data_IF_523355388424
#
_entry.id   IF_523355388424
#
_cell.length_a   1.000
_cell.length_b   1.000
_cell.length_c   1.000
_cell.angle_alpha   90.00
_cell.angle_beta   90.00
_cell.angle_gamma   90.00
#
_symmetry.space_group_name_H-M   'P 1'
#
loop_
_entity.id
_entity.type
_entity.pdbx_description
1 polymer ?
#
# COMPACT_ATOMS: atom_id res chain seq x y z
N UNK A 1 28.91 11.02 6.56
CA UNK A 1 28.61 11.45 5.02
C UNK A 1 28.23 10.39 4.93
N UNK A 2 26.80 10.06 4.02
CA UNK A 2 25.77 8.99 3.58
C UNK A 2 27.15 8.15 2.38
N UNK A 3 26.53 7.08 2.66
CA UNK A 3 27.51 6.28 1.14
C UNK A 3 26.92 7.20 -0.01
N UNK A 4 27.70 7.27 -1.22
CA UNK A 4 27.54 7.71 -2.28
C UNK A 4 26.32 7.37 -3.32
N UNK A 5 26.48 6.07 -2.99
CA UNK A 5 25.03 5.27 -3.70
C UNK A 5 23.87 5.38 -3.10
N UNK A 6 23.84 5.89 -1.99
CA UNK A 6 22.67 6.41 -1.14
C UNK A 6 22.13 8.27 -1.59
N UNK A 7 23.57 8.74 -1.79
CA UNK A 7 23.17 10.08 -1.93
C UNK A 7 22.53 10.33 -3.55
N UNK A 8 22.86 9.21 -4.71
CA UNK A 8 22.78 9.04 -5.94
C UNK A 8 21.17 9.11 -5.93
N UNK A 9 20.82 8.15 -4.98
CA UNK A 9 19.56 7.86 -5.18
C UNK A 9 18.31 8.50 -4.68
N UNK A 10 18.61 9.15 -3.39
CA UNK A 10 18.22 10.77 -2.74
C UNK A 10 17.97 11.82 -3.76
N UNK A 11 18.83 12.14 -4.66
CA UNK A 11 19.14 13.01 -5.92
C UNK A 11 18.06 13.27 -7.11
N UNK A 12 18.13 11.12 -7.59
CA UNK A 12 16.90 10.72 -7.96
C UNK A 12 15.52 10.81 -7.76
N UNK A 13 15.25 10.51 -6.31
CA UNK A 13 14.03 10.73 -5.77
C UNK A 13 13.69 12.59 -5.75
N UNK A 14 14.58 13.38 -5.29
CA UNK A 14 14.32 14.77 -5.24
C UNK A 14 13.61 15.40 -6.42
N UNK A 15 14.68 14.73 -7.82
CA UNK A 15 14.16 14.87 -8.97
C UNK A 15 13.08 14.68 -9.25
N UNK A 16 13.00 13.61 -9.18
CA UNK A 16 10.96 12.92 -9.39
C UNK A 16 10.09 14.02 -8.34
N UNK A 17 10.10 13.81 -7.60
CA UNK A 17 9.29 15.01 -6.72
C UNK A 17 8.90 16.15 -6.95
N UNK A 18 10.26 16.53 -7.25
CA UNK A 18 10.35 18.44 -7.91
C UNK A 18 9.65 18.18 -9.55
N UNK A 19 9.97 17.22 -10.06
CA UNK A 19 9.28 16.79 -11.86
C UNK A 19 7.72 16.33 -11.55
N UNK A 20 7.45 15.73 -10.84
CA UNK A 20 5.66 15.69 -10.37
C UNK A 20 4.63 16.68 -9.55
N UNK A 21 5.88 17.89 -8.99
CA UNK A 21 5.42 18.65 -8.43
C UNK A 21 4.81 20.10 -9.45
N UNK A 22 5.92 19.92 -10.26
CA UNK A 22 5.85 20.91 -11.40
C UNK A 22 5.00 20.27 -12.69
N UNK A 23 4.50 18.96 -12.71
CA UNK A 23 3.59 18.40 -13.63
C UNK A 23 1.97 18.57 -13.31
N UNK A 24 1.89 18.64 -11.37
CA UNK A 24 0.53 18.81 -11.22
C UNK A 24 0.15 20.06 -10.91
N UNK A 25 0.99 21.17 -11.15
CA UNK A 25 0.76 22.80 -11.27
C UNK A 25 -0.60 22.84 -11.87
N UNK A 26 -1.93 23.12 -11.40
CA UNK A 26 -3.12 23.67 -12.61
C UNK A 26 -2.45 24.59 -13.38
N UNK A 27 -1.92 25.21 -13.29
CA UNK A 27 -1.03 26.19 -14.24
C UNK A 27 -0.66 26.32 -15.48
N UNK A 28 0.08 25.23 -15.67
CA UNK A 28 0.37 24.06 -16.86
C UNK A 28 -0.59 22.94 -17.08
N UNK A 29 -1.23 23.59 -18.57
CA UNK A 29 -2.25 23.23 -19.20
C UNK A 29 -1.87 21.45 -20.23
N UNK A 30 -2.87 20.44 -19.79
CA UNK A 30 -2.31 18.98 -21.24
C UNK A 30 -1.66 19.54 -22.01
N UNK A 31 -2.61 20.96 -22.59
CA UNK A 31 -1.78 21.49 -24.15
C UNK A 31 -0.77 21.22 -24.07
N UNK A 32 -0.20 22.66 -23.41
CA UNK A 32 1.53 23.06 -23.16
C UNK A 32 2.41 22.03 -22.82
N UNK A 33 2.09 21.07 -21.98
CA UNK A 33 2.64 19.83 -21.57
C UNK A 33 2.86 19.18 -23.38
N UNK A 34 1.96 18.95 -23.66
CA UNK A 34 1.96 18.11 -25.07
C UNK A 34 2.90 18.75 -26.11
N UNK A 35 2.81 20.27 -26.39
CA UNK A 35 3.66 20.73 -26.71
C UNK A 35 4.98 20.71 -26.72
N UNK A 36 5.61 20.61 -25.45
CA UNK A 36 6.81 20.19 -24.44
C UNK A 36 7.39 18.55 -24.62
N UNK A 37 6.28 17.74 -25.00
CA UNK A 37 6.46 16.57 -25.09
C UNK A 37 6.56 16.14 -26.49
N UNK A 38 6.38 16.92 -27.49
CA UNK A 38 6.20 16.97 -28.93
C UNK A 38 7.48 17.59 -29.63
N UNK A 39 8.19 18.08 -29.17
CA UNK A 39 9.51 18.51 -28.99
C UNK A 39 10.52 17.05 -29.55
N UNK A 40 11.40 17.92 -30.20
CA UNK A 40 12.57 16.40 -31.30
C UNK A 40 13.37 16.44 -29.78
N UNK A 41 13.68 16.80 -28.66
CA UNK A 41 14.08 16.20 -27.62
C UNK A 41 13.26 14.96 -27.09
N UNK A 42 11.85 15.48 -26.68
CA UNK A 42 11.07 14.24 -26.36
C UNK A 42 10.87 13.25 -26.99
N UNK A 43 10.62 13.18 -28.58
CA UNK A 43 10.10 12.63 -29.44
C UNK A 43 11.61 11.24 -29.63
N UNK A 44 12.85 11.57 -28.82
CA UNK A 44 13.57 10.89 -29.37
C UNK A 44 13.65 10.36 -27.78
N UNK A 45 13.10 10.48 -26.53
CA UNK A 45 12.92 9.98 -25.92
C UNK A 45 12.04 8.76 -25.38
N UNK A 46 10.61 9.32 -25.90
CA UNK A 46 9.95 8.36 -26.60
C UNK A 46 9.78 7.00 -27.32
N UNK A 47 10.88 7.60 -28.42
CA UNK A 47 11.18 6.12 -29.00
C UNK A 47 11.80 4.61 -28.70
N UNK A 48 12.08 4.89 -27.09
CA UNK A 48 12.76 3.83 -26.38
C UNK A 48 12.33 4.02 -25.12
N UNK A 49 11.19 5.19 -25.07
CA UNK A 49 10.33 4.95 -23.51
C UNK A 49 10.15 3.68 -22.37
N UNK A 50 9.80 2.55 -23.29
CA UNK A 50 9.08 1.51 -22.66
C UNK A 50 10.55 0.62 -21.84
N UNK A 51 11.41 0.72 -23.21
CA UNK A 51 12.83 0.06 -22.41
C UNK A 51 13.42 0.38 -21.62
N UNK A 52 13.94 1.79 -22.08
CA UNK A 52 14.35 2.76 -20.56
C UNK A 52 13.27 2.82 -19.37
N UNK A 53 12.11 3.12 -19.76
CA UNK A 53 11.41 2.28 -18.32
C UNK A 53 11.34 0.98 -17.74
N UNK A 54 11.66 0.09 -18.33
CA UNK A 54 11.54 -0.94 -17.65
C UNK A 54 12.86 -0.92 -16.74
N UNK A 55 14.16 -0.76 -17.74
CA UNK A 55 15.57 -0.88 -17.50
C UNK A 55 15.52 -0.07 -15.92
N UNK A 56 15.20 1.04 -15.98
CA UNK A 56 15.52 2.14 -15.03
C UNK A 56 13.94 1.47 -13.91
N UNK A 57 13.20 1.38 -14.02
CA UNK A 57 12.40 0.23 -12.63
C UNK A 57 13.22 -0.62 -12.56
N UNK A 58 13.85 -1.59 -13.17
CA UNK A 58 14.44 -3.15 -12.65
C UNK A 58 15.80 -2.22 -11.89
N UNK A 59 16.59 -1.67 -12.49
CA UNK A 59 17.30 -0.74 -11.61
C UNK A 59 17.04 -0.14 -9.89
N UNK A 60 15.64 0.87 -10.00
CA UNK A 60 15.35 1.23 -8.81
C UNK A 60 14.72 -0.34 -8.23
N UNK A 61 14.20 -0.98 -8.57
CA UNK A 61 14.02 -2.61 -8.03
C UNK A 61 14.75 -3.12 -7.25
N UNK A 62 16.34 -3.58 -8.15
CA UNK A 62 17.44 -3.62 -7.57
C UNK A 62 17.94 -2.83 -5.95
N UNK A 63 17.85 -1.95 -6.03
CA UNK A 63 18.13 -0.81 -5.25
C UNK A 63 16.98 -1.30 -3.84
N UNK A 64 15.81 -1.16 -4.27
CA UNK A 64 14.91 -1.36 -3.03
C UNK A 64 15.10 -2.63 -2.30
N UNK A 65 15.49 -3.60 -2.95
CA UNK A 65 15.54 -5.46 -2.85
C UNK A 65 16.60 -5.53 -1.70
N UNK A 66 18.16 -4.39 -2.43
CA UNK A 66 18.98 -3.85 -1.69
C UNK A 66 18.99 -3.92 -0.29
N UNK A 67 18.31 -2.10 -0.64
CA UNK A 67 17.90 -1.81 0.71
C UNK A 67 17.01 -2.26 2.02
N UNK A 68 15.98 -3.20 1.08
CA UNK A 68 14.97 -4.37 2.34
C UNK A 68 16.24 -5.29 2.43
N UNK A 69 16.77 -6.19 1.65
CA UNK A 69 17.90 -6.59 2.36
C UNK A 69 18.28 -6.36 3.83
N UNK A 70 18.75 -4.81 3.58
CA UNK A 70 19.87 -4.36 4.70
C UNK A 70 19.25 -4.58 5.76
N UNK A 71 18.10 -3.78 6.01
CA UNK A 71 17.13 -3.43 6.71
C UNK A 71 16.98 -5.23 7.36
N UNK A 72 16.36 -6.10 6.90
CA UNK A 72 16.28 -6.82 7.29
C UNK A 72 17.44 -7.86 8.12
N UNK A 73 18.68 -7.66 7.64
CA UNK A 73 19.63 -7.84 7.73
C UNK A 73 19.97 -7.33 9.36
N UNK A 74 20.02 -6.38 9.29
CA UNK A 74 20.06 -5.23 11.18
C UNK A 74 18.68 -5.64 11.83
N UNK A 75 17.47 -5.85 11.09
CA UNK A 75 16.49 -5.89 11.84
C UNK A 75 16.27 -6.88 13.01
N UNK A 76 16.66 -8.06 12.71
CA UNK A 76 17.41 -9.28 13.15
C UNK A 76 18.16 -9.91 14.04
N UNK A 77 18.65 -8.72 14.55
CA UNK A 77 19.70 -8.58 15.52
C UNK A 77 19.53 -8.87 16.75
N UNK A 78 18.16 -8.36 17.27
CA UNK A 78 17.29 -7.72 18.11
C UNK A 78 16.75 -9.74 19.24
N UNK A 79 16.76 -10.81 18.11
CA UNK A 79 16.90 -11.61 18.66
C UNK A 79 17.60 -12.12 19.79
N UNK A 80 16.75 -12.38 20.64
CA UNK A 80 17.48 -12.30 22.40
C UNK A 80 18.19 -14.04 22.30
N UNK A 81 18.14 -15.35 21.31
CA UNK A 81 19.11 -16.28 21.16
C UNK A 81 20.31 -16.51 21.18
N UNK A 82 20.87 -14.97 20.92
CA UNK A 82 22.46 -14.82 20.75
C UNK A 82 22.87 -13.95 22.31
N UNK A 83 22.49 -14.15 23.28
CA UNK A 83 23.06 -13.31 24.64
C UNK A 83 23.99 -14.22 25.50
N UNK A 84 24.72 -14.54 24.48
CA UNK A 84 25.57 -15.65 25.53
C UNK A 84 27.03 -15.38 25.97
N UNK A 85 27.14 -14.06 25.06
CA UNK A 85 29.00 -13.77 25.18
C UNK A 85 28.88 -12.16 25.60
N UNK A 86 29.30 -11.91 26.98
CA UNK A 86 29.84 -10.52 27.07
C UNK A 86 29.51 -9.39 25.82
N UNK A 87 28.47 -8.25 26.22
CA UNK A 87 27.38 -7.43 25.15
C UNK A 87 28.62 -6.55 25.41
N UNK A 88 29.37 -5.90 24.92
CA UNK A 88 30.01 -4.31 24.82
C UNK A 88 28.80 -3.25 24.48
N UNK A 89 28.05 -2.36 25.45
CA UNK A 89 27.27 -1.70 25.36
C UNK A 89 27.74 -0.94 23.90
N UNK A 90 29.12 -0.36 23.47
CA UNK A 90 29.22 0.40 22.42
C UNK A 90 28.77 -0.44 21.01
N UNK A 91 28.75 -2.21 21.04
CA UNK A 91 28.26 -2.55 20.01
C UNK A 91 26.97 -2.69 19.76
N UNK A 92 25.86 -2.47 20.43
CA UNK A 92 24.46 -1.91 20.35
C UNK A 92 24.10 -1.01 20.00
N UNK A 93 24.93 -0.13 20.46
CA UNK A 93 24.69 1.40 20.13
C UNK A 93 25.03 1.46 18.67
N UNK A 94 26.31 0.85 17.80
CA UNK A 94 26.76 0.66 16.32
C UNK A 94 25.65 0.13 15.88
N UNK A 95 24.83 -1.33 16.49
CA UNK A 95 23.41 -1.69 15.53
C UNK A 95 22.61 -1.08 15.35
N UNK A 96 22.60 -0.51 16.50
CA UNK A 96 21.25 0.49 16.31
C UNK A 96 21.14 1.60 15.18
N UNK A 97 22.52 2.37 15.33
CA UNK A 97 22.88 3.37 14.74
C UNK A 97 22.69 3.26 13.30
N UNK A 98 23.56 1.92 12.28
CA UNK A 98 23.51 1.07 11.19
C UNK A 98 21.55 0.52 11.21
N UNK A 99 20.88 0.42 11.57
CA UNK A 99 19.67 -0.28 11.96
C UNK A 99 18.61 1.20 11.05
N UNK A 100 18.78 2.38 12.14
CA UNK A 100 18.79 3.90 11.50
C UNK A 100 18.66 4.29 10.18
N UNK A 101 19.68 3.58 10.05
CA UNK A 101 20.56 4.24 8.70
C UNK A 101 19.61 3.40 7.28
N UNK A 102 19.75 1.92 7.51
CA UNK A 102 18.97 1.29 6.43
C UNK A 102 17.59 1.50 6.70
N UNK A 103 17.19 1.65 7.42
CA UNK A 103 15.49 2.73 7.72
C UNK A 103 15.12 3.73 6.66
N UNK A 104 16.01 4.54 7.13
CA UNK A 104 16.12 5.57 5.84
C UNK A 104 16.04 5.64 4.82
N UNK A 105 17.08 4.31 4.27
CA UNK A 105 17.52 4.59 2.75
C UNK A 105 16.44 3.50 2.29
N UNK A 106 15.89 2.63 2.79
CA UNK A 106 15.14 1.62 2.50
C UNK A 106 13.89 2.19 2.07
N UNK A 107 13.05 3.72 2.82
CA UNK A 107 11.82 5.08 2.58
C UNK A 107 12.85 5.63 1.66
N UNK A 108 13.85 5.73 1.39
CA UNK A 108 14.31 6.77 0.19
C UNK A 108 14.20 5.74 -1.32
N UNK A 109 14.53 4.72 -1.45
CA UNK A 109 14.22 3.65 -2.29
C UNK A 109 13.18 3.14 -2.52
N UNK A 110 11.90 2.96 -1.74
CA UNK A 110 10.23 2.83 -1.77
C UNK A 110 9.80 3.91 -2.43
N UNK A 111 10.04 5.35 -1.60
CA UNK A 111 9.29 5.73 -2.38
C UNK A 111 9.71 6.83 -3.70
N UNK A 112 11.48 6.53 -4.23
CA UNK A 112 11.61 6.80 -5.86
C UNK A 112 10.65 5.80 -6.56
N UNK A 113 10.86 4.03 -6.32
CA UNK A 113 9.59 3.33 -6.83
C UNK A 113 8.47 3.18 -7.29
N UNK A 114 7.91 4.47 -5.87
CA UNK A 114 6.47 4.52 -5.86
C UNK A 114 6.69 5.63 -6.60
N UNK A 115 7.03 6.90 -6.56
CA UNK A 115 7.26 7.92 -7.72
C UNK A 115 7.24 7.78 -8.85
N UNK A 116 8.49 6.82 -9.19
CA UNK A 116 8.35 6.52 -10.80
C UNK A 116 7.56 6.56 -11.50
N UNK A 117 6.89 4.95 -10.68
CA UNK A 117 5.26 4.56 -10.95
C UNK A 117 4.42 5.61 -10.94
N UNK A 118 4.31 6.34 -10.06
CA UNK A 118 3.32 7.62 -10.04
C UNK A 118 3.36 8.47 -11.55
N UNK A 119 4.58 9.02 -11.54
CA UNK A 119 5.33 9.91 -12.40
C UNK A 119 4.46 9.09 -14.05
N UNK A 120 4.86 7.98 -13.86
CA UNK A 120 4.43 7.01 -15.34
C UNK A 120 2.93 7.31 -15.92
N UNK A 121 2.17 7.09 -14.52
CA UNK A 121 0.89 7.24 -14.71
C UNK A 121 0.55 8.08 -14.86
N UNK A 122 1.13 9.69 -14.02
CA UNK A 122 0.25 11.20 -14.49
C UNK A 122 0.95 11.49 -15.98
N UNK A 123 1.93 10.84 -16.50
CA UNK A 123 2.53 11.46 -17.90
C UNK A 123 1.52 10.67 -19.29
N UNK A 124 1.35 9.47 -18.56
CA UNK A 124 0.33 8.65 -19.72
C UNK A 124 -1.11 9.17 -19.84
N UNK A 125 -1.87 9.71 -18.71
CA UNK A 125 -2.81 10.35 -18.19
C UNK A 125 -2.77 11.55 -19.24
N UNK A 126 -1.75 12.64 -18.79
CA UNK A 126 -1.64 14.10 -19.68
C UNK A 126 -1.64 13.58 -21.40
N UNK A 127 -0.76 12.72 -21.82
CA UNK A 127 -0.97 12.32 -23.16
C UNK A 127 -2.44 11.83 -23.54
N UNK A 128 -2.94 11.12 -22.46
CA UNK A 128 -4.61 10.77 -23.39
C UNK A 128 -5.65 11.76 -23.45
N UNK A 129 -5.39 12.83 -21.97
CA UNK A 129 -6.19 14.33 -21.86
C UNK A 129 -5.95 15.07 -23.46
N UNK A 130 -4.59 14.96 -23.62
CA UNK A 130 -3.74 15.78 -24.50
C UNK A 130 -4.73 16.00 -25.81
N UNK A 131 -4.31 13.92 -25.97
CA UNK A 131 -5.08 13.56 -27.66
C UNK A 131 -6.86 13.85 -27.68
N UNK A 132 -7.47 13.70 -26.56
CA UNK A 132 -8.77 13.42 -26.29
C UNK A 132 -9.05 14.93 -26.72
N UNK A 133 -8.36 16.05 -26.14
CA UNK A 133 -8.63 17.66 -26.41
C UNK A 133 -8.37 17.78 -27.86
N UNK A 134 -7.84 17.24 -28.23
CA UNK A 134 -7.11 17.40 -30.09
C UNK A 134 -8.16 16.86 -31.34
N UNK A 135 -8.38 15.42 -30.45
CA UNK A 135 -10.15 14.99 -31.15
C UNK A 135 -11.38 15.57 -30.97
N UNK A 136 -11.37 16.18 -29.99
CA UNK A 136 -12.50 17.26 -29.43
C UNK A 136 -12.60 18.30 -30.40
N UNK A 137 -11.58 19.26 -30.74
CA UNK A 137 -11.13 20.43 -31.25
C UNK A 137 -11.31 19.74 -32.57
N UNK A 138 -10.89 18.32 -33.03
CA UNK A 138 -11.31 18.28 -34.48
C UNK A 138 -12.40 18.12 -34.79
N UNK A 139 -13.08 17.40 -34.21
CA UNK A 139 -14.78 17.24 -34.18
C UNK A 139 -15.65 18.43 -34.05
N UNK A 140 -15.45 19.40 -33.15
CA UNK A 140 -15.77 20.76 -33.53
C UNK A 140 -15.78 21.34 -34.66
N UNK A 141 -14.61 21.47 -35.00
CA UNK A 141 -13.89 22.21 -36.60
C UNK A 141 -14.94 21.23 -38.11
N UNK A 142 -14.89 19.72 -37.80
CA UNK A 142 -15.57 18.98 -38.88
C UNK A 142 -17.12 19.26 -38.76
N UNK A 143 -17.74 19.22 -37.13
CA UNK A 143 -19.07 19.56 -37.43
C UNK A 143 -19.29 21.19 -37.72
N UNK A 144 -18.31 22.10 -37.00
CA UNK A 144 -18.93 23.76 -37.72
C UNK A 144 -18.52 23.30 -39.13
N UNK A 145 -17.62 23.09 -40.34
CA UNK A 145 -17.47 22.90 -41.56
C UNK A 145 -18.53 22.07 -42.10
N UNK A 146 -19.07 21.37 -41.82
CA UNK A 146 -20.29 20.82 -42.14
C UNK A 146 -21.66 21.63 -42.21
N UNK A 147 -21.80 22.20 -40.85
CA UNK A 147 -22.56 23.25 -40.20
C UNK A 147 -22.69 24.64 -42.15
N UNK A 148 -21.95 24.82 -41.83
CA UNK A 148 -21.09 26.19 -43.04
C UNK A 148 -21.28 25.78 -44.23
N UNK A 149 -20.91 24.45 -44.62
CA UNK A 149 -21.28 24.06 -45.89
C UNK A 149 -23.18 23.76 -46.04
N UNK A 150 -23.46 23.11 -45.20
CA UNK A 150 -25.23 23.28 -45.24
C UNK A 150 -25.72 24.56 -45.23
N UNK A 151 -25.44 25.46 -44.72
CA UNK A 151 -25.98 26.97 -44.51
C UNK A 151 -25.17 27.43 -45.99
N UNK A 152 -24.31 27.60 -46.56
CA UNK A 152 -24.06 27.98 -47.68
C UNK A 152 -24.61 27.22 -48.96
N UNK A 153 -25.30 25.85 -48.77
CA UNK A 153 -26.38 25.39 -49.64
C UNK A 153 -27.70 25.81 -49.34
N UNK A 154 -27.92 26.31 -48.40
CA UNK A 154 -29.25 27.05 -48.53
C UNK A 154 -29.63 28.23 -48.27
N UNK A 155 -28.37 28.60 -48.45
CA UNK A 155 -28.39 30.17 -48.84
C UNK A 155 -28.39 30.63 -50.21
N UNK A 156 -27.87 29.75 -51.26
CA UNK A 156 -27.42 29.82 -52.81
C UNK A 156 -28.87 29.11 -53.44
N UNK A 157 -29.33 29.90 -53.37
CA UNK A 157 -30.57 29.76 -54.02
C UNK A 157 -30.72 29.48 -55.61
N UNK A 158 -30.96 27.76 -55.44
CA UNK A 158 -30.55 27.26 -56.92
C UNK A 158 -31.62 25.66 -57.17
N UNK A 159 -32.82 26.21 -57.69
CA UNK A 159 -33.81 24.89 -57.94
C UNK A 159 -33.23 23.64 -58.30
N UNK A 160 -33.73 21.79 -58.09
CA UNK A 160 -33.05 20.93 -58.76
C UNK A 160 -32.49 20.02 -57.09
N UNK A 161 -32.07 20.12 -56.83
CA UNK A 161 -31.60 19.47 -56.01
C UNK A 161 -31.46 19.24 -54.80
N UNK A 162 -32.76 19.96 -53.80
CA UNK A 162 -33.11 19.97 -52.44
C UNK A 162 -33.65 18.84 -51.78
N UNK A 163 -33.93 17.73 -53.00
CA UNK A 163 -35.12 16.58 -52.45
C UNK A 163 -34.08 15.11 -51.59
N UNK A 164 -32.84 15.18 -52.04
CA UNK A 164 -31.68 14.37 -51.83
C UNK A 164 -31.18 14.58 -50.58
N UNK A 165 -30.70 15.97 -50.88
CA UNK A 165 -29.45 16.52 -49.24
C UNK A 165 -30.61 15.99 -48.04
N UNK A 166 -32.07 16.89 -48.06
CA UNK A 166 -33.04 17.05 -46.74
C UNK A 166 -33.12 15.78 -46.64
N UNK A 167 -33.35 14.88 -47.57
CA UNK A 167 -33.71 13.27 -46.87
C UNK A 167 -32.29 12.87 -46.52
N UNK A 168 -31.31 13.23 -46.47
CA UNK A 168 -30.19 12.56 -46.20
C UNK A 168 -29.75 13.40 -44.87
N UNK A 169 -30.20 14.45 -44.11
CA UNK A 169 -29.78 15.24 -43.78
C UNK A 169 -31.54 15.19 -42.12
N UNK A 170 -32.50 14.64 -42.87
CA UNK A 170 -33.14 14.17 -41.89
C UNK A 170 -33.08 12.48 -41.63
N UNK A 171 -32.38 12.00 -42.09
CA UNK A 171 -31.55 10.54 -42.12
C UNK A 171 -30.43 10.57 -40.55
N UNK A 172 -29.46 11.45 -41.01
CA UNK A 172 -28.84 11.60 -39.84
C UNK A 172 -28.99 12.25 -38.97
N UNK A 173 -30.50 13.43 -39.05
CA UNK A 173 -30.57 13.79 -37.36
C UNK A 173 -31.52 12.41 -36.49
N UNK A 174 -31.97 11.57 -37.32
CA UNK A 174 -32.97 10.65 -36.82
C UNK A 174 -31.43 9.94 -36.19
N UNK A 175 -30.48 8.83 -37.09
CA UNK A 175 -29.38 8.69 -36.33
C UNK A 175 -28.89 9.00 -35.72
N UNK A 176 -28.59 10.45 -35.41
CA UNK A 176 -27.99 11.26 -33.82
C UNK A 176 -29.09 11.34 -33.15
N UNK A 177 -30.28 11.62 -33.15
CA UNK A 177 -31.04 11.59 -31.99
C UNK A 177 -31.27 9.64 -31.33
N UNK A 178 -31.32 8.77 -32.79
CA UNK A 178 -30.95 7.44 -31.93
C UNK A 178 -29.81 7.49 -30.88
N UNK A 179 -28.67 7.40 -31.57
CA UNK A 179 -27.37 7.66 -30.81
C UNK A 179 -27.84 7.98 -29.57
N UNK A 180 -28.13 9.53 -29.83
CA UNK A 180 -28.15 10.24 -28.36
C UNK A 180 -29.25 9.29 -27.16
N UNK A 181 -30.20 8.79 -27.76
CA UNK A 181 -31.24 7.94 -26.93
C UNK A 181 -30.10 6.86 -26.31
N UNK A 182 -29.61 6.04 -27.34
CA UNK A 182 -28.68 4.71 -26.58
C UNK A 182 -27.68 4.96 -25.57
N UNK A 183 -27.05 6.65 -25.85
CA UNK A 183 -26.18 7.61 -25.17
C UNK A 183 -26.75 7.58 -23.43
N UNK A 184 -28.11 7.85 -23.80
CA UNK A 184 -28.78 8.12 -22.27
C UNK A 184 -29.01 7.04 -21.82
N UNK A 185 -29.41 5.88 -22.53
CA UNK A 185 -29.67 4.79 -21.52
C UNK A 185 -28.38 4.09 -21.03
N UNK A 186 -27.45 3.98 -21.81
CA UNK A 186 -26.24 3.42 -21.21
C UNK A 186 -25.83 4.60 -20.03
N UNK A 187 -26.24 6.06 -20.27
CA UNK A 187 -25.62 6.61 -19.34
C UNK A 187 -26.54 6.01 -18.07
N UNK A 188 -27.69 6.16 -17.95
CA UNK A 188 -28.25 5.66 -16.92
C UNK A 188 -28.11 4.30 -16.17
N UNK A 189 -27.91 3.20 -17.38
CA UNK A 189 -26.96 2.05 -16.42
C UNK A 189 -25.86 2.36 -15.90
N UNK A 190 -24.97 2.89 -16.29
CA UNK A 190 -24.31 3.37 -15.64
C UNK A 190 -23.57 4.18 -14.07
N UNK A 191 -25.13 4.65 -14.13
CA UNK A 191 -25.37 5.43 -12.97
C UNK A 191 -26.18 4.45 -12.50
N UNK A 192 -26.67 3.46 -12.38
CA UNK A 192 -27.41 2.55 -11.28
C UNK A 192 -25.97 1.41 -11.00
N UNK A 193 -25.70 1.24 -12.03
CA UNK A 193 -24.27 0.51 -11.62
C UNK A 193 -23.50 0.92 -11.13
N UNK A 194 -22.66 2.39 -11.11
CA UNK A 194 -22.32 3.60 -9.60
C UNK A 194 -23.45 3.06 -8.31
N UNK A 195 -24.33 3.39 -8.56
CA UNK A 195 -25.34 3.53 -7.21
C UNK A 195 -25.17 2.12 -6.69
N UNK A 196 -25.47 1.07 -7.14
CA UNK A 196 -25.08 -0.46 -6.29
C UNK A 196 -23.87 -0.74 -6.16
N UNK A 197 -22.73 -0.30 -6.95
CA UNK A 197 -21.68 -0.36 -6.12
C UNK A 197 -21.16 0.60 -4.75
N UNK A 198 -21.94 1.66 -5.11
CA UNK A 198 -21.84 2.26 -3.91
C UNK A 198 -22.45 1.54 -2.72
N UNK A 199 -23.44 0.76 -2.74
CA UNK A 199 -24.07 0.01 -1.71
C UNK A 199 -23.19 -1.02 -1.32
N UNK A 200 -23.04 -1.78 -2.14
CA UNK A 200 -22.02 -2.74 -1.61
C UNK A 200 -20.83 -2.18 -0.67
N UNK A 201 -20.13 -1.06 -1.53
CA UNK A 201 -19.17 -0.58 -0.33
C UNK A 201 -19.76 -0.23 1.04
N UNK A 202 -20.86 0.58 1.13
CA UNK A 202 -21.34 0.85 2.95
C UNK A 202 -21.71 -0.51 3.41
N UNK A 203 -22.30 -1.28 2.40
CA UNK A 203 -22.00 -2.90 3.52
C UNK A 203 -20.84 -3.47 3.70
N UNK A 204 -19.95 -3.26 3.07
CA UNK A 204 -19.16 -3.80 3.10
C UNK A 204 -18.00 -3.11 4.34
N UNK A 205 -18.19 -1.91 4.67
CA UNK A 205 -18.20 -0.87 5.62
C UNK A 205 -18.54 -1.49 7.13
N UNK A 206 -20.03 -1.44 7.37
CA UNK A 206 -20.52 -2.28 7.99
C UNK A 206 -20.03 -3.22 8.57
N UNK A 207 -20.15 -3.90 7.40
CA UNK A 207 -18.97 -5.48 7.66
C UNK A 207 -18.07 -5.40 8.76
N UNK A 208 -17.02 -4.60 7.95
CA UNK A 208 -15.49 -4.23 8.52
C UNK A 208 -15.91 -3.87 10.02
N UNK A 209 -16.51 -3.11 10.18
CA UNK A 209 -16.79 -2.33 11.62
C UNK A 209 -17.19 -3.42 12.73
N UNK A 210 -18.26 -4.76 12.42
CA UNK A 210 -18.38 -5.12 13.09
C UNK A 210 -17.31 -6.26 13.18
N UNK A 211 -16.23 -6.35 12.86
CA UNK A 211 -15.33 -7.66 12.43
C UNK A 211 -14.50 -6.79 13.40
N UNK A 212 -13.86 -5.62 13.06
CA UNK A 212 -13.08 -5.30 14.17
C UNK A 212 -13.57 -5.09 15.47
N UNK A 213 -14.98 -4.86 15.75
CA UNK A 213 -15.23 -4.99 17.00
C UNK A 213 -15.66 -6.53 17.94
N UNK A 214 -15.47 -7.40 17.12
CA UNK A 214 -15.61 -8.66 17.73
C UNK A 214 -13.92 -9.15 17.47
N UNK A 215 -12.95 -8.54 17.08
CA UNK A 215 -11.92 -9.07 17.08
C UNK A 215 -11.50 -8.33 18.17
N UNK A 216 -11.42 -7.15 18.28
CA UNK A 216 -11.03 -6.36 19.63
C UNK A 216 -11.91 -7.09 21.06
N UNK A 217 -13.13 -7.48 21.00
CA UNK A 217 -13.66 -8.08 22.40
C UNK A 217 -13.00 -9.39 22.80
N UNK A 218 -12.81 -10.59 21.12
CA UNK A 218 -12.39 -11.50 21.55
C UNK A 218 -10.27 -11.08 22.08
N UNK A 219 -9.84 -10.27 21.80
CA UNK A 219 -8.04 -10.09 22.21
C UNK A 219 -9.06 -8.99 23.53
N UNK A 220 -9.63 -8.60 24.25
CA UNK A 220 -10.16 -8.78 25.84
C UNK A 220 -9.80 -9.74 26.37
N UNK A 221 -10.99 -10.54 25.81
CA UNK A 221 -11.48 -12.33 26.95
C UNK A 221 -10.04 -13.03 26.68
N UNK A 222 -9.10 -13.06 25.30
CA UNK A 222 -8.00 -14.00 25.67
C UNK A 222 -7.04 -12.90 26.34
N UNK A 223 -6.86 -11.55 26.66
CA UNK A 223 -6.19 -11.58 27.66
C UNK A 223 -6.53 -11.58 29.03
N UNK A 224 -8.15 -11.47 29.27
CA UNK A 224 -8.09 -12.09 30.65
C UNK A 224 -8.16 -13.14 31.07
N UNK A 225 -8.30 -14.38 30.27
CA UNK A 225 -7.85 -15.55 30.45
C UNK A 225 -6.22 -16.30 30.44
N UNK A 226 -5.56 -15.01 30.05
CA UNK A 226 -3.93 -15.09 29.65
C UNK A 226 -4.07 -15.26 31.24
N UNK A 227 -4.38 -13.77 31.78
CA UNK A 227 -4.16 -13.28 33.45
C UNK A 227 -4.69 -14.04 34.78
N UNK A 228 -6.20 -14.84 33.89
CA UNK A 228 -6.41 -16.37 34.81
C UNK A 228 -5.35 -17.39 34.91
N UNK A 229 -5.40 -17.98 33.47
CA UNK A 229 -4.10 -18.61 33.29
C UNK A 229 -2.86 -18.61 34.69
N UNK A 230 -2.71 -17.32 34.33
CA UNK A 230 -0.95 -17.15 35.35
C UNK A 230 -1.16 -17.21 36.58
N UNK A 231 -2.57 -16.24 36.97
CA UNK A 231 -2.67 -16.74 38.29
C UNK A 231 -3.23 -18.31 38.68
N UNK A 232 -3.76 -18.78 38.48
CA UNK A 232 -4.03 -20.59 38.49
C UNK A 232 -2.48 -21.44 38.34
N UNK A 233 -1.69 -20.70 37.49
CA UNK A 233 -0.01 -21.22 37.49
C UNK A 233 0.84 -20.87 38.66
N UNK A 234 0.05 -19.64 38.89
CA UNK A 234 0.73 -19.16 40.71
C UNK A 234 0.51 -19.61 41.62
N UNK A 235 -0.99 -19.64 41.71
CA UNK A 235 -1.66 -20.96 42.87
C UNK A 235 -0.80 -22.25 42.77
N UNK A 236 -0.73 -22.53 41.80
CA UNK A 236 -0.28 -24.49 42.11
C UNK A 236 1.07 -24.18 42.60
N UNK A 237 1.95 -22.93 41.83
CA UNK A 237 3.04 -23.60 42.26
C UNK A 237 3.67 -23.17 43.61
N UNK A 238 2.88 -22.62 43.93
CA UNK A 238 2.57 -21.98 45.89
C UNK A 238 2.43 -23.26 46.32
N UNK A 239 0.99 -23.84 46.00
CA UNK A 239 0.98 -25.13 46.46
C UNK A 239 1.52 -26.41 46.66
N UNK A 240 2.48 -26.61 45.32
CA UNK A 240 3.54 -27.66 45.48
C UNK A 240 4.36 -27.23 46.32
N UNK A 241 4.85 -25.98 46.44
CA UNK A 241 5.79 -25.62 47.95
C UNK A 241 5.77 -25.94 48.72
N UNK A 242 4.06 -25.93 49.20
CA UNK A 242 3.08 -26.12 50.69
C UNK A 242 3.37 -27.97 51.00
N UNK A 243 3.52 -28.36 49.71
CA UNK A 243 3.42 -29.70 49.98
C UNK A 243 4.88 -30.32 50.16
N UNK A 244 5.80 -29.91 49.04
CA UNK A 244 7.25 -30.22 49.60
C UNK A 244 7.53 -29.66 50.98
N UNK A 245 6.97 -28.63 51.57
CA UNK A 245 7.53 -28.40 53.04
C UNK A 245 7.06 -29.36 54.02
N UNK A 246 5.32 -29.65 53.42
CA UNK A 246 4.91 -30.59 54.56
C UNK A 246 5.80 -31.85 54.67
N UNK A 247 5.73 -32.41 52.99
CA UNK A 247 6.90 -33.47 52.63
C UNK A 247 7.64 -33.38 53.90
N UNK A 248 8.46 -32.47 53.89
CA UNK A 248 9.82 -32.35 54.52
C UNK A 248 9.89 -32.77 56.01
N UNK A 249 8.56 -31.90 56.55
CA UNK A 249 7.98 -32.04 57.74
C UNK A 249 7.86 -33.49 58.50
N UNK A 250 7.30 -33.86 57.43
CA UNK A 250 6.49 -35.72 58.04
C UNK A 250 8.06 -36.54 58.21
N UNK A 251 9.01 -35.77 57.18
CA UNK A 251 10.40 -36.76 57.36
C UNK A 251 11.04 -36.75 58.20
N UNK A 252 11.22 -35.29 58.66
CA UNK A 252 11.58 -34.74 60.44
C UNK A 252 11.08 -35.22 61.77
N UNK A 253 9.92 -35.27 61.36
CA UNK A 253 9.05 -36.04 62.37
C UNK A 253 8.99 -37.67 62.71
N UNK A 254 9.34 -38.67 61.12
CA UNK A 254 9.54 -39.96 61.39
C UNK A 254 10.30 -40.04 61.95
N UNK A 255 12.12 -39.09 61.51
CA UNK A 255 13.36 -39.39 61.96
C UNK A 255 12.94 -39.00 63.79
N UNK A 256 12.43 -38.35 64.20
CA UNK A 256 12.58 -37.80 66.07
C UNK A 256 11.47 -38.95 66.72
N UNK A 257 10.36 -39.27 65.78
CA UNK A 257 9.49 -40.64 66.54
C UNK A 257 10.54 -41.88 66.53
N UNK A 258 11.23 -41.97 65.54
CA UNK A 258 12.17 -42.91 65.33
C UNK A 258 13.46 -43.26 66.72
N UNK A 259 14.17 -41.80 66.67
CA UNK A 259 14.68 -41.25 68.38
C UNK A 259 14.58 -41.76 68.94
N UNK A 260 13.20 -41.18 69.23
CA UNK A 260 11.89 -41.29 70.86
C UNK A 260 11.84 -42.74 71.27
N UNK A 261 11.55 -43.41 69.81
CA UNK A 261 11.24 -45.11 70.21
C UNK A 261 12.53 -45.85 70.19
N UNK A 262 13.55 -45.41 69.58
CA UNK A 262 14.75 -46.53 70.21
C UNK A 262 15.37 -45.65 71.58
N UNK A 263 14.99 -44.90 72.61
CA UNK A 263 14.98 -44.82 73.80
C UNK A 263 14.63 -45.69 74.85
N UNK A 264 13.95 -46.62 74.27
CA UNK A 264 13.25 -47.38 75.37
C UNK A 264 13.80 -49.27 75.49
N UNK A 265 14.20 -49.34 74.83
CA UNK A 265 14.96 -50.83 74.58
C UNK A 265 16.77 -50.77 74.77
N UNK A 266 16.79 -50.36 76.25
CA UNK A 266 18.18 -50.06 76.61
C UNK A 266 19.05 -49.84 77.91
N UNK A 267 18.11 -50.52 78.96
CA UNK A 267 18.92 -50.52 80.86
C UNK A 267 18.39 -51.55 81.42
N UNK A 268 18.44 -53.01 80.98
CA UNK A 268 18.08 -53.92 82.28
C UNK A 268 19.49 -54.75 82.42
N UNK A 269 20.53 -54.43 82.71
CA UNK A 269 21.84 -55.86 83.22
C UNK A 269 21.24 -55.38 84.74
N UNK A 270 22.00 -56.84 84.76
CA UNK A 270 22.21 -56.93 86.28
C UNK A 270 21.63 -57.15 87.29
N UNK A 271 20.79 -58.68 87.89
CA UNK A 271 21.21 -59.58 88.61
C UNK A 271 20.59 -61.22 88.53
#
# INVERSE_FOLDING_TARGET
MMSIQWSIAAGFLYLEMAFICLLMLPWISATTWRKIFKSRFLRYLEAQSQFVFYCLLGLLGVFFIDALREMYRYGDVDDPKHQGTIRDHDKEVELHLKLFRAQRNFYIAGFALYLFWVLKRIISMIHNQANLIAEKEAALKQAASASAAANRMMDGGGDGKKSAELVKAQEELEEAKKARKDAEKNLQAVKSQAENTSREYDRLLSEYEKLEKKVRVLGGARKDAEKNLQAVKSQAENTSREYDRLLSEYEKLEKKVRVLGGGAEGDKKDD
#
